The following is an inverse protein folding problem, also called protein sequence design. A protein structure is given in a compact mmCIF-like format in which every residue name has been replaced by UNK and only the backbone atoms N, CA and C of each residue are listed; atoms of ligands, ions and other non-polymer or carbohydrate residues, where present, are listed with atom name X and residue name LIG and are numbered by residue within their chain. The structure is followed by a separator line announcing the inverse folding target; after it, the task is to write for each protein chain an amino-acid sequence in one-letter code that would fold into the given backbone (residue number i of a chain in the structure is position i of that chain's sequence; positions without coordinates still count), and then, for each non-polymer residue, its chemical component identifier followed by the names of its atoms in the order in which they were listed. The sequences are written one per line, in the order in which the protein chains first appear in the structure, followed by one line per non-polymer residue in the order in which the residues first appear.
data_IF_793884845686
#
_entry.id   IF_793884845686
#
_cell.length_a   1.000
_cell.length_b   1.000
_cell.length_c   1.000
_cell.angle_alpha   90.00
_cell.angle_beta   90.00
_cell.angle_gamma   90.00
#
_symmetry.space_group_name_H-M   'P 1'
#
loop_
_entity.id
_entity.type
_entity.pdbx_description
1 polymer ?
#
# COMPACT_ATOMS: atom_id res chain seq x y z
N UNK A 1 -8.98 6.61 27.05
CA UNK A 1 -9.29 5.08 26.33
C UNK A 1 -8.41 4.65 25.43
N UNK A 2 -7.67 4.00 26.07
CA UNK A 2 -6.05 3.46 25.28
C UNK A 2 -7.26 2.45 23.95
N UNK A 3 -7.59 2.23 22.66
CA UNK A 3 -8.17 1.57 22.10
C UNK A 3 -7.12 0.66 21.50
N UNK A 4 -7.19 -0.96 22.22
CA UNK A 4 -6.01 -2.12 22.60
C UNK A 4 -6.05 -1.86 20.72
N UNK A 5 -4.48 -1.68 20.38
CA UNK A 5 -4.43 -2.27 18.96
C UNK A 5 -4.13 -3.64 18.71
N UNK A 6 -5.48 -4.03 18.11
CA UNK A 6 -5.71 -5.60 17.38
C UNK A 6 -4.61 -5.83 16.60
N UNK A 7 -3.71 -6.55 17.23
CA UNK A 7 -2.56 -7.51 16.59
C UNK A 7 -2.77 -8.62 15.45
N UNK A 8 -2.41 -8.49 14.90
CA UNK A 8 -2.91 -9.63 13.95
C UNK A 8 -2.09 -10.50 14.02
N UNK A 9 -1.80 -11.55 14.16
CA UNK A 9 -0.51 -12.76 14.49
C UNK A 9 -0.89 -13.25 12.81
N UNK A 10 0.45 -13.43 12.10
CA UNK A 10 -0.01 -14.48 10.53
C UNK A 10 1.45 -15.30 11.50
N UNK A 11 1.02 -16.83 11.46
CA UNK A 11 2.02 -18.12 12.04
C UNK A 11 1.85 -19.04 10.99
N UNK A 12 0.71 -18.89 9.78
CA UNK A 12 0.43 -20.07 8.87
C UNK A 12 0.73 -19.54 7.61
N UNK A 13 0.81 -20.18 6.86
CA UNK A 13 0.76 -20.21 5.22
C UNK A 13 -0.63 -19.30 4.41
N UNK A 14 -1.93 -19.84 4.79
CA UNK A 14 -2.76 -19.12 5.11
C UNK A 14 -2.87 -17.75 5.44
N UNK A 15 -2.72 -17.29 6.28
CA UNK A 15 -1.95 -16.47 6.45
C UNK A 15 -1.18 -15.54 5.66
N UNK A 16 0.01 -15.94 5.42
CA UNK A 16 0.68 -15.65 3.89
C UNK A 16 0.33 -15.26 2.86
N UNK A 17 -1.08 -16.60 2.72
CA UNK A 17 -1.78 -16.49 1.30
C UNK A 17 -3.12 -15.60 1.11
N UNK A 18 -3.34 -14.94 2.38
CA UNK A 18 -4.25 -13.74 2.87
C UNK A 18 -3.88 -12.58 2.67
N UNK A 19 -2.69 -12.32 2.73
CA UNK A 19 -1.58 -11.41 2.61
C UNK A 19 -1.51 -11.04 0.76
N UNK A 20 -1.07 -12.03 0.28
CA UNK A 20 -0.82 -11.92 -0.74
C UNK A 20 -2.06 -11.71 -1.77
N UNK A 21 -3.19 -12.01 -1.38
CA UNK A 21 -4.66 -11.39 -1.87
C UNK A 21 -5.01 -10.28 -1.56
N UNK A 22 -4.92 -9.67 -0.33
CA UNK A 22 -5.37 -8.51 -0.33
C UNK A 22 -3.87 -7.50 -1.42
N UNK A 23 -3.02 -7.98 -1.61
CA UNK A 23 -1.79 -7.15 -2.57
C UNK A 23 -2.41 -7.30 -4.12
N UNK A 24 -3.01 -8.55 -4.64
CA UNK A 24 -3.84 -8.59 -5.72
C UNK A 24 -4.82 -8.23 -6.18
N UNK A 25 -5.71 -8.08 -4.79
CA UNK A 25 -7.25 -7.50 -5.19
C UNK A 25 -7.39 -5.89 -4.59
N UNK A 26 -5.88 -5.65 -4.27
CA UNK A 26 -5.76 -4.09 -4.36
C UNK A 26 -7.07 -3.53 -2.95
N UNK A 27 -7.25 -4.51 -2.35
CA UNK A 27 -8.04 -4.78 -1.44
C UNK A 27 -7.33 -4.31 0.36
N UNK A 28 -6.83 -3.62 1.25
CA UNK A 28 -6.18 -3.87 2.43
C UNK A 28 -7.07 -4.25 3.56
N UNK A 29 -7.01 -4.64 4.38
CA UNK A 29 -8.39 -5.23 5.26
C UNK A 29 -7.08 -4.26 6.32
N UNK A 30 -8.44 -3.63 7.12
CA UNK A 30 -7.99 -2.97 8.96
C UNK A 30 -7.59 -3.85 9.68
N UNK A 31 -6.41 -3.80 9.65
CA UNK A 31 -5.65 -4.66 10.35
C UNK A 31 -4.46 -3.77 11.28
N UNK A 32 -4.24 -4.12 12.52
CA UNK A 32 -4.07 -3.01 13.59
C UNK A 32 -2.38 -3.19 13.26
N UNK A 33 -1.56 -3.70 13.94
CA UNK A 33 -0.36 -4.30 14.15
C UNK A 33 -0.46 -5.99 13.53
N UNK A 34 0.64 -5.97 12.63
CA UNK A 34 0.91 -7.54 11.84
C UNK A 34 1.67 -7.87 13.04
N UNK A 35 1.71 -9.08 13.82
CA UNK A 35 2.94 -9.80 14.07
C UNK A 35 3.31 -11.20 13.43
N UNK A 36 4.39 -11.28 13.29
CA UNK A 36 4.88 -12.35 12.60
C UNK A 36 5.48 -13.53 13.81
N UNK A 37 4.58 -14.85 13.69
CA UNK A 37 4.67 -15.68 14.96
C UNK A 37 4.77 -16.98 14.17
N UNK A 38 6.13 -17.29 13.19
CA UNK A 38 6.56 -18.64 12.77
C UNK A 38 7.50 -19.45 13.10
N UNK A 39 7.40 -20.80 13.35
CA UNK A 39 8.22 -21.81 13.93
C UNK A 39 9.38 -21.74 12.87
N UNK A 40 10.05 -21.59 13.75
CA UNK A 40 11.67 -21.93 13.02
C UNK A 40 12.41 -20.71 12.19
N UNK A 41 11.82 -19.47 12.47
CA UNK A 41 12.77 -18.25 12.00
C UNK A 41 13.41 -17.51 13.21
N UNK A 42 14.49 -17.03 12.74
CA UNK A 42 15.02 -16.01 13.44
C UNK A 42 14.36 -14.98 13.98
N UNK A 43 14.13 -14.76 15.69
CA UNK A 43 12.98 -13.70 16.41
C UNK A 43 13.78 -12.34 15.43
N UNK A 44 15.33 -12.19 15.02
CA UNK A 44 15.30 -10.40 14.44
C UNK A 44 14.90 -10.34 13.11
N UNK A 45 14.96 -12.24 12.53
CA UNK A 45 14.26 -11.64 10.82
C UNK A 45 12.70 -11.35 11.28
N UNK A 46 11.93 -11.76 12.19
CA UNK A 46 11.07 -12.00 12.33
C UNK A 46 10.34 -10.33 12.35
N UNK A 47 10.89 -9.89 13.63
CA UNK A 47 10.97 -8.60 14.18
C UNK A 47 11.34 -7.92 12.97
N UNK A 48 12.16 -7.59 11.78
CA UNK A 48 12.43 -7.08 11.04
C UNK A 48 11.35 -7.04 9.75
N UNK A 49 11.01 -8.32 9.26
CA UNK A 49 9.59 -8.57 8.35
C UNK A 49 8.58 -7.85 9.10
N UNK A 50 7.93 -7.80 10.16
CA UNK A 50 7.35 -7.42 10.96
C UNK A 50 6.97 -5.52 10.84
N UNK A 51 7.98 -5.18 11.13
CA UNK A 51 7.99 -3.59 11.12
C UNK A 51 8.38 -3.38 9.57
N UNK A 52 8.66 -4.26 9.15
CA UNK A 52 8.53 -3.97 6.95
C UNK A 52 7.04 -3.80 6.81
N UNK A 53 6.30 -4.96 7.12
CA UNK A 53 4.91 -5.33 7.08
C UNK A 53 4.40 -4.45 7.40
N UNK A 54 4.29 -3.54 8.74
CA UNK A 54 3.20 -2.94 9.19
C UNK A 54 3.54 -1.24 8.48
N UNK A 55 5.35 -0.97 8.43
CA UNK A 55 5.37 -0.03 7.62
C UNK A 55 4.82 0.30 6.63
N UNK A 56 4.86 -1.11 5.60
CA UNK A 56 4.31 -0.48 4.31
C UNK A 56 2.80 -0.65 3.70
N UNK A 57 2.55 -1.69 4.76
CA UNK A 57 1.11 -1.92 4.83
C UNK A 57 -0.16 -0.54 4.52
N UNK A 58 0.42 0.22 5.94
CA UNK A 58 0.02 1.18 6.26
C UNK A 58 0.05 2.89 5.20
N UNK A 59 1.04 2.76 4.34
CA UNK A 59 1.21 3.94 3.59
C UNK A 59 -0.10 3.84 2.73
N UNK A 60 -0.16 5.25 2.47
CA UNK A 60 -1.23 5.75 1.43
C UNK A 60 -0.78 6.46 0.32
N UNK A 61 0.55 6.37 0.36
CA UNK A 61 1.39 6.99 -0.46
C UNK A 61 1.32 8.81 -0.74
N UNK A 62 0.76 9.64 0.63
CA UNK A 62 0.85 10.57 0.92
C UNK A 62 1.89 11.79 0.95
N UNK A 63 3.17 11.03 1.04
CA UNK A 63 4.30 11.39 1.39
C UNK A 63 5.04 11.94 -0.07
N UNK A 64 4.99 11.16 -0.79
CA UNK A 64 5.35 11.40 -2.46
C UNK A 64 4.38 12.32 -2.74
N UNK A 65 2.89 12.02 -2.75
CA UNK A 65 1.89 12.80 -3.28
C UNK A 65 2.23 14.11 -2.84
N UNK A 66 2.28 14.65 -1.59
CA UNK A 66 2.75 16.02 -1.32
C UNK A 66 4.18 16.54 -1.93
N UNK A 67 5.16 15.40 -1.89
CA UNK A 67 6.28 15.35 -2.82
C UNK A 67 6.59 16.26 -4.21
N UNK A 68 5.86 15.65 -5.05
CA UNK A 68 5.53 15.78 -6.44
C UNK A 68 4.38 16.79 -6.48
N UNK A 69 3.50 17.22 -5.62
CA UNK A 69 2.69 17.97 -5.75
C UNK A 69 3.40 19.29 -5.60
N UNK A 70 4.15 19.38 -4.40
CA UNK A 70 5.31 20.76 -4.05
C UNK A 70 6.15 20.99 -5.52
N UNK A 71 6.95 19.72 -6.04
CA UNK A 71 7.47 20.09 -7.76
C UNK A 71 6.29 20.39 -8.58
N UNK A 72 5.08 19.93 -8.56
CA UNK A 72 4.69 20.93 -10.13
C UNK A 72 3.71 21.83 -9.18
N UNK A 73 3.83 22.24 -8.36
CA UNK A 73 3.50 23.74 -7.86
C UNK A 73 4.65 24.73 -8.24
N UNK A 74 5.70 24.45 -8.01
CA UNK A 74 6.96 24.86 -8.79
C UNK A 74 7.15 25.02 -10.08
N UNK A 75 6.78 23.64 -11.24
CA UNK A 75 6.84 24.10 -12.50
C UNK A 75 5.51 24.58 -12.41
N UNK A 76 4.68 24.96 -12.37
CA UNK A 76 3.40 25.47 -12.41
C UNK A 76 3.75 27.04 -12.67
N UNK A 77 4.49 27.32 -11.68
CA UNK A 77 4.50 28.54 -11.50
C UNK A 77 5.69 29.57 -12.33
N UNK A 78 6.36 28.79 -12.42
CA UNK A 78 7.77 29.08 -13.38
C UNK A 78 7.44 28.88 -15.16
N UNK A 79 6.43 28.07 -15.22
CA UNK A 79 6.03 28.68 -16.35
C UNK A 79 4.14 29.45 -16.78
N UNK A 80 3.83 29.47 -15.40
CA UNK A 80 3.40 30.86 -15.76
C UNK A 80 3.72 32.47 -15.82
N UNK A 81 5.19 32.38 -15.06
CA UNK A 81 5.87 33.14 -14.53
C UNK A 81 6.92 33.47 -16.47
N UNK A 82 6.93 32.44 -16.97
CA UNK A 82 7.79 32.05 -18.16
C UNK A 82 7.04 32.72 -19.07
N UNK A 83 5.60 32.53 -19.14
CA UNK A 83 4.70 32.89 -20.16
C UNK A 83 4.07 34.45 -19.55
N UNK A 84 4.53 35.05 -18.94
CA UNK A 84 4.42 36.44 -18.81
C UNK A 84 2.85 36.81 -18.67
N UNK A 85 2.59 36.05 -17.51
CA UNK A 85 1.06 36.01 -17.31
C UNK A 85 0.67 36.74 -15.93
N UNK A 86 1.85 37.35 -15.79
CA UNK A 86 1.58 38.20 -14.05
C UNK A 86 2.21 39.43 -14.77
N UNK A 87 1.81 40.56 -14.21
CA UNK A 87 0.56 40.86 -13.71
C UNK A 87 -0.80 40.57 -14.52
N UNK A 88 -1.07 40.51 -16.07
CA UNK A 88 -2.42 40.73 -16.51
C UNK A 88 -3.25 39.58 -16.35
N UNK A 89 -2.63 38.52 -16.48
CA UNK A 89 -3.75 37.15 -16.40
C UNK A 89 -3.58 36.38 -14.96
N UNK A 90 -3.50 37.06 -14.14
CA UNK A 90 -3.55 36.50 -12.75
C UNK A 90 -3.81 35.17 -12.48
N UNK A 91 -5.30 35.34 -12.85
CA UNK A 91 -6.33 33.71 -13.39
C UNK A 91 -5.84 32.91 -13.43
N UNK A 92 -5.54 32.91 -14.93
CA UNK A 92 -4.45 31.74 -15.54
C UNK A 92 -3.47 31.35 -14.85
N UNK A 93 -2.51 32.37 -14.50
CA UNK A 93 -1.23 32.00 -13.85
C UNK A 93 -2.08 30.96 -12.35
N UNK A 94 -2.91 31.19 -12.20
CA UNK A 94 -3.36 31.12 -10.91
C UNK A 94 -3.76 28.98 -11.35
N UNK A 95 -4.47 29.49 -12.10
CA UNK A 95 -5.11 28.01 -13.00
C UNK A 95 -3.56 26.95 -13.22
N UNK A 96 -2.49 27.48 -13.67
CA UNK A 96 -1.22 26.98 -13.92
C UNK A 96 -0.75 25.91 -12.82
N UNK A 97 -0.70 27.00 -12.15
CA UNK A 97 0.37 26.58 -10.63
C UNK A 97 -0.45 25.73 -10.11
N UNK A 98 -2.13 25.46 -9.91
CA UNK A 98 -2.98 24.84 -9.10
C UNK A 98 -3.04 23.53 -10.02
N UNK A 99 -3.26 23.74 -11.46
CA UNK A 99 -3.11 22.48 -12.32
C UNK A 99 -1.60 21.69 -12.25
N UNK A 100 -0.75 22.40 -12.05
CA UNK A 100 0.60 21.89 -11.87
C UNK A 100 0.68 20.75 -10.48
N UNK A 101 0.16 21.95 -9.37
CA UNK A 101 0.02 21.25 -7.63
C UNK A 101 -0.56 19.75 -8.12
N UNK A 102 -2.24 19.75 -8.73
CA UNK A 102 -3.04 18.92 -8.63
C UNK A 102 -2.58 17.52 -9.53
N UNK A 103 -2.00 17.69 -10.69
CA UNK A 103 -1.32 16.76 -11.49
C UNK A 103 -0.08 16.07 -11.36
N UNK A 104 0.86 16.88 -9.99
CA UNK A 104 1.49 16.41 -9.28
C UNK A 104 1.45 14.91 -8.16
N UNK A 105 0.20 16.06 -7.51
CA UNK A 105 -0.15 14.95 -6.22
C UNK A 105 -0.81 13.96 -6.96
N UNK A 106 -1.18 14.04 -8.03
CA UNK A 106 -2.17 12.52 -9.02
C UNK A 106 -1.19 11.26 -8.81
N UNK A 107 -0.29 12.30 -9.68
CA UNK A 107 0.93 11.50 -10.28
C UNK A 107 2.19 11.10 -9.21
N UNK A 108 2.23 11.77 -7.83
CA UNK A 108 2.55 10.97 -6.43
C UNK A 108 1.74 10.39 -5.93
N UNK A 109 0.95 10.06 -5.78
CA UNK A 109 0.03 9.15 -5.19
C UNK A 109 0.42 8.19 -5.92
N UNK A 110 0.19 7.79 -7.10
CA UNK A 110 0.33 6.47 -8.23
C UNK A 110 1.54 6.17 -8.24
N UNK A 111 2.52 6.48 -7.80
CA UNK A 111 3.83 6.52 -7.72
C UNK A 111 4.30 5.62 -6.54
N UNK A 112 3.37 6.26 -5.67
CA UNK A 112 3.64 6.10 -4.08
C UNK A 112 3.29 4.79 -3.94
N UNK A 113 1.60 4.78 -4.17
CA UNK A 113 0.78 3.46 -3.73
C UNK A 113 1.83 2.31 -4.73
N UNK A 114 2.49 2.50 -6.21
CA UNK A 114 2.95 1.53 -6.91
C UNK A 114 4.60 1.07 -5.88
N UNK A 115 5.10 1.90 -5.46
CA UNK A 115 6.13 1.49 -4.68
C UNK A 115 6.29 1.14 -3.36
N UNK A 116 5.13 1.32 -2.63
CA UNK A 116 4.63 0.64 -1.49
C UNK A 116 4.42 -0.98 -1.52
N UNK A 117 3.66 -0.92 -2.80
CA UNK A 117 2.99 -2.13 -2.66
C UNK A 117 4.18 -3.03 -3.61
N UNK A 118 5.37 -2.87 -4.28
CA UNK A 118 6.36 -3.07 -4.84
C UNK A 118 7.17 -3.77 -3.48
N UNK A 119 7.33 -2.51 -2.41
CA UNK A 119 8.17 -2.94 -0.99
C UNK A 119 7.59 -4.16 -0.54
N UNK A 120 5.83 -3.89 -0.51
CA UNK A 120 4.70 -4.88 0.18
C UNK A 120 5.17 -6.73 -0.37
N UNK A 121 5.30 -6.58 -1.31
CA UNK A 121 5.37 -7.60 -2.36
C UNK A 121 6.71 -8.28 -1.98
N UNK A 122 7.78 -7.66 -2.27
CA UNK A 122 9.29 -8.46 -1.52
C UNK A 122 8.91 -8.90 -0.29
N UNK A 123 8.46 -8.30 0.84
CA UNK A 123 8.33 -8.69 1.85
C UNK A 123 7.59 -9.83 2.16
N UNK A 124 6.71 -9.79 1.33
CA UNK A 124 5.55 -11.16 1.35
C UNK A 124 6.32 -12.23 0.78
N UNK A 125 6.97 -11.68 0.03
CA UNK A 125 7.62 -13.35 -1.13
C UNK A 125 9.02 -13.49 -0.06
N UNK A 126 9.58 -12.81 0.30
CA UNK A 126 10.27 -12.91 1.82
C UNK A 126 9.85 -14.48 2.53
N UNK A 127 8.49 -14.20 2.71
CA UNK A 127 7.78 -15.08 4.13
C UNK A 127 7.92 -16.05 3.06
N UNK A 128 7.25 -16.21 1.52
CA UNK A 128 6.60 -17.00 1.13
C UNK A 128 7.62 -18.06 0.92
N UNK A 129 9.09 -17.58 0.61
CA UNK A 129 10.09 -18.32 0.52
C UNK A 129 10.42 -19.42 1.71
N UNK A 130 10.43 -18.88 3.18
CA UNK A 130 10.60 -19.53 4.21
C UNK A 130 9.40 -20.70 4.47
N UNK A 131 8.30 -20.42 4.13
CA UNK A 131 6.81 -21.44 4.27
C UNK A 131 7.32 -22.64 3.15
N UNK A 132 8.20 -22.15 2.30
CA UNK A 132 7.88 -23.25 0.84
C UNK A 132 6.95 -23.09 -0.37
N UNK A 133 6.75 -23.64 -1.46
CA UNK A 133 5.86 -23.03 -2.45
C UNK A 133 5.03 -24.67 -1.57
N UNK A 134 4.37 -24.03 -0.65
CA UNK A 134 3.29 -25.02 -0.30
C UNK A 134 2.15 -24.81 -1.54
N UNK A 135 1.61 -26.34 -1.94
CA UNK A 135 0.83 -26.19 -2.76
C UNK A 135 -0.65 -25.53 -1.99
N UNK A 136 -1.07 -24.40 -2.75
CA UNK A 136 -2.23 -23.55 -2.49
C UNK A 136 -3.53 -25.15 -2.23
N UNK A 137 -3.73 -24.98 -0.70
CA UNK A 137 -4.43 -26.66 -0.74
C UNK A 137 -5.89 -25.99 -1.58
N UNK A 138 -6.14 -27.18 -2.49
CA UNK A 138 -6.90 -27.44 -3.69
C UNK A 138 -8.09 -27.10 -3.16
N UNK A 139 -8.69 -25.71 -4.17
CA UNK A 139 -9.64 -25.06 -3.94
C UNK A 139 -10.78 -25.88 -2.98
N UNK A 140 -10.96 -26.20 -1.89
CA UNK A 140 -12.42 -27.37 -1.24
C UNK A 140 -13.20 -26.91 -1.69
N UNK A 141 -14.06 -27.71 -2.89
CA UNK A 141 -15.54 -27.24 -3.53
C UNK A 141 -16.32 -27.14 -2.68
N UNK A 142 -16.51 -26.11 -2.56
CA UNK A 142 -17.74 -25.05 -1.74
C UNK A 142 -18.68 -26.10 -1.62
N UNK A 143 -18.86 -26.83 -0.96
CA UNK A 143 -20.34 -28.12 -0.92
C UNK A 143 -21.45 -27.54 -0.53
N UNK A 144 -22.04 -27.09 -1.76
CA UNK A 144 -23.43 -26.90 -1.57
C UNK A 144 -24.17 -27.80 -0.45
N UNK A 145 -24.12 -28.05 0.68
CA UNK A 145 -25.12 -28.10 1.29
C UNK A 145 -26.34 -27.77 0.56
N UNK A 146 -27.14 -28.59 -0.56
CA UNK A 146 -28.36 -28.64 -0.99
C UNK A 146 -29.01 -29.52 0.18
N UNK A 147 -29.66 -28.70 0.74
CA UNK A 147 -30.55 -29.24 2.10
C UNK A 147 -31.88 -30.46 1.33
N UNK A 148 -31.65 -31.40 1.24
CA UNK A 148 -32.77 -32.25 1.33
C UNK A 148 -33.52 -32.31 2.47
N UNK A 149 -34.96 -32.46 2.12
CA UNK A 149 -35.84 -32.90 3.03
C UNK A 149 -37.02 -32.10 2.56
N UNK A 150 -37.94 -32.74 1.69
CA UNK A 150 -39.34 -33.49 1.64
C UNK A 150 -40.33 -32.77 2.68
#
# INVERSE_FOLDING_TARGET
MDKEKRTTRISTSEDVAALELDLRSFKRRRVGRLQLDIPGMDDSTQNRLSLALNRNYAVCGCGEATALGLVGLVVGAGYAWAAGLIPDAWLAALGYTLGGFTLGVATGKLIGKSIARARLSRAVEELRQHFGPEELPPEKPTARCAVHGT
#
